data_IF_956392553883
#
_entry.id   IF_956392553883
#
_cell.length_a   1.000
_cell.length_b   1.000
_cell.length_c   1.000
_cell.angle_alpha   90.00
_cell.angle_beta   90.00
_cell.angle_gamma   90.00
#
_symmetry.space_group_name_H-M   'P 1'
#
loop_
_entity.id
_entity.type
_entity.pdbx_description
1 polymer ?
#
# COMPACT_ATOMS: atom_id res chain seq x y z
N UNK A 1 -53.45 -3.49 32.17
CA UNK A 1 -53.54 -3.96 30.39
C UNK A 1 -52.20 -3.49 30.20
N UNK A 2 -50.66 -4.82 30.57
CA UNK A 2 -50.15 -4.79 29.61
C UNK A 2 -50.26 -5.19 28.13
N UNK A 3 -49.39 -4.60 26.69
CA UNK A 3 -49.86 -5.15 25.58
C UNK A 3 -49.22 -6.09 26.03
N UNK A 4 -49.42 -7.73 25.26
CA UNK A 4 -48.87 -8.72 24.53
C UNK A 4 -47.73 -8.20 23.75
N UNK A 5 -46.61 -7.89 24.40
CA UNK A 5 -45.31 -8.38 23.59
C UNK A 5 -45.06 -9.92 22.16
N UNK A 6 -45.65 -9.88 21.31
CA UNK A 6 -45.35 -10.93 20.47
C UNK A 6 -43.88 -11.59 20.56
N UNK A 7 -43.64 -12.20 20.82
CA UNK A 7 -41.84 -13.39 21.25
C UNK A 7 -41.47 -13.09 19.84
N UNK A 8 -42.25 -13.46 19.24
CA UNK A 8 -42.17 -13.88 17.40
C UNK A 8 -41.75 -12.42 17.09
N UNK A 9 -42.27 -10.62 17.11
CA UNK A 9 -42.19 -9.81 16.45
C UNK A 9 -40.95 -9.39 17.03
N UNK A 10 -40.22 -9.27 18.14
CA UNK A 10 -39.41 -9.10 18.75
C UNK A 10 -37.88 -10.14 18.48
N UNK A 11 -38.04 -11.29 18.07
CA UNK A 11 -37.30 -11.46 17.41
C UNK A 11 -37.16 -11.76 15.89
N UNK A 12 -38.03 -11.58 15.53
CA UNK A 12 -37.89 -11.61 13.81
C UNK A 12 -37.28 -9.71 13.52
N UNK A 13 -37.78 -8.78 14.95
CA UNK A 13 -36.69 -7.09 14.33
C UNK A 13 -35.16 -8.01 14.71
N UNK A 14 -35.10 -8.47 16.07
CA UNK A 14 -33.08 -9.27 16.60
C UNK A 14 -32.64 -9.36 14.98
N UNK A 15 -33.65 -10.13 14.88
CA UNK A 15 -32.85 -10.98 13.16
C UNK A 15 -32.77 -9.82 12.23
N UNK A 16 -33.34 -8.85 12.16
CA UNK A 16 -33.01 -7.96 10.81
C UNK A 16 -32.38 -7.35 11.20
N UNK A 17 -31.84 -6.44 12.97
CA UNK A 17 -31.42 -5.75 13.44
C UNK A 17 -29.57 -6.60 12.93
N UNK A 18 -29.40 -7.94 13.45
CA UNK A 18 -28.49 -8.75 13.35
C UNK A 18 -28.07 -8.65 11.78
N UNK A 19 -28.94 -8.92 11.06
CA UNK A 19 -28.44 -9.02 9.47
C UNK A 19 -28.12 -7.91 8.68
N UNK A 20 -29.23 -6.78 9.36
CA UNK A 20 -28.28 -5.37 8.65
C UNK A 20 -26.76 -5.06 9.61
N UNK A 21 -26.57 -5.91 10.63
CA UNK A 21 -25.20 -5.39 10.91
C UNK A 21 -24.32 -6.02 10.67
N UNK A 22 -24.67 -7.22 9.96
CA UNK A 22 -23.80 -8.59 9.40
C UNK A 22 -23.39 -7.72 8.04
N UNK A 23 -24.53 -7.33 7.10
CA UNK A 23 -24.26 -6.62 6.23
C UNK A 23 -23.92 -5.29 6.34
N UNK A 24 -23.67 -4.77 7.16
CA UNK A 24 -23.00 -3.61 7.25
C UNK A 24 -21.62 -3.60 7.88
N UNK A 25 -21.04 -4.87 8.19
CA UNK A 25 -19.31 -5.60 8.25
C UNK A 25 -18.89 -5.75 7.49
N UNK A 26 -19.98 -6.66 6.47
CA UNK A 26 -19.23 -6.93 5.36
C UNK A 26 -19.14 -6.37 4.08
N UNK A 27 -20.19 -5.14 3.60
CA UNK A 27 -20.07 -4.62 3.38
C UNK A 27 -18.89 -3.25 2.87
N UNK A 28 -19.02 -2.78 4.73
CA UNK A 28 -17.57 -1.86 5.27
C UNK A 28 -16.14 -2.10 4.84
N UNK A 29 -15.99 -3.81 5.04
CA UNK A 29 -14.75 -4.83 4.70
C UNK A 29 -14.49 -4.64 3.47
N UNK A 30 -15.17 -4.68 2.07
CA UNK A 30 -14.97 -4.85 0.84
C UNK A 30 -14.59 -3.44 0.52
N UNK A 31 -15.55 -2.06 1.04
CA UNK A 31 -15.53 -1.57 0.39
C UNK A 31 -13.76 -0.36 0.53
N UNK A 32 -13.19 -0.85 2.21
CA UNK A 32 -12.06 -0.29 2.46
C UNK A 32 -10.82 -1.27 1.96
N UNK A 33 -10.92 -2.25 1.47
CA UNK A 33 -9.94 -3.54 0.86
C UNK A 33 -10.09 -2.80 -0.63
N UNK A 34 -11.09 -2.42 -1.23
CA UNK A 34 -11.08 -1.74 -2.76
C UNK A 34 -10.31 -0.52 -2.41
N UNK A 35 -10.35 0.40 -1.67
CA UNK A 35 -9.81 1.86 -1.84
C UNK A 35 -8.47 1.47 -1.21
N UNK A 36 -7.88 0.35 -0.19
CA UNK A 36 -6.41 0.38 -0.32
C UNK A 36 -6.16 -0.29 -1.70
N UNK A 37 -6.44 -1.41 -2.09
CA UNK A 37 -6.15 -1.85 -3.18
C UNK A 37 -5.82 -0.47 -4.71
N UNK A 38 -6.80 0.09 -4.55
CA UNK A 38 -6.51 1.46 -5.16
C UNK A 38 -5.16 2.42 -5.08
N UNK A 39 -5.08 2.42 -3.95
CA UNK A 39 -3.73 2.92 -3.17
C UNK A 39 -2.02 2.51 -3.89
N UNK A 40 -2.41 0.86 -3.49
CA UNK A 40 -1.56 0.55 -3.90
C UNK A 40 -1.16 0.47 -5.57
N UNK A 41 -2.30 0.32 -6.57
CA UNK A 41 -2.32 0.17 -7.76
C UNK A 41 -1.65 1.65 -8.19
N UNK A 42 -2.48 2.87 -7.58
CA UNK A 42 -1.81 3.89 -7.72
C UNK A 42 -0.67 4.11 -7.66
N UNK A 43 -0.30 4.32 -6.38
CA UNK A 43 1.70 4.16 -6.09
C UNK A 43 2.55 3.16 -6.75
N UNK A 44 1.84 1.78 -7.06
CA UNK A 44 2.71 0.85 -8.34
C UNK A 44 2.66 1.77 -9.70
N UNK A 45 2.54 2.43 -9.97
CA UNK A 45 2.31 2.64 -11.17
C UNK A 45 3.10 4.02 -11.60
N UNK A 46 2.71 4.96 -10.01
CA UNK A 46 3.11 6.19 -10.04
C UNK A 46 4.51 6.23 -9.79
N UNK A 47 5.18 5.50 -9.16
CA UNK A 47 6.35 5.28 -8.23
C UNK A 47 7.18 4.39 -9.42
N UNK A 48 6.53 3.26 -9.59
CA UNK A 48 6.96 2.63 -10.87
C UNK A 48 7.63 3.15 -12.40
N UNK A 49 6.75 4.05 -12.71
CA UNK A 49 6.55 4.81 -13.75
C UNK A 49 7.78 5.83 -13.69
N UNK A 50 8.36 6.78 -12.45
CA UNK A 50 9.34 7.56 -12.32
C UNK A 50 10.67 6.25 -12.42
N UNK A 51 11.27 5.42 -11.67
CA UNK A 51 11.52 4.63 -11.33
C UNK A 51 12.17 4.99 -13.08
N UNK A 52 11.44 4.47 -13.99
CA UNK A 52 11.46 4.07 -15.59
C UNK A 52 11.71 4.95 -16.41
N UNK A 53 11.65 6.52 -15.99
CA UNK A 53 11.53 7.69 -15.88
C UNK A 53 13.75 8.03 -15.82
N UNK A 54 14.23 7.55 -14.30
CA UNK A 54 15.05 7.80 -14.02
C UNK A 54 16.02 6.50 -14.61
N UNK A 55 15.74 5.66 -14.80
CA UNK A 55 16.54 4.88 -15.21
C UNK A 55 16.34 5.22 -17.29
N UNK A 56 15.85 5.85 -17.86
CA UNK A 56 15.64 6.17 -18.86
C UNK A 56 16.60 7.69 -18.97
N UNK A 57 16.97 8.22 -17.85
CA UNK A 57 17.79 9.83 -18.21
C UNK A 57 18.91 9.23 -17.81
N UNK A 58 19.37 7.84 -16.84
CA UNK A 58 20.93 6.91 -16.82
C UNK A 58 21.14 6.23 -17.80
N UNK A 59 20.27 6.07 -18.90
CA UNK A 59 20.76 5.49 -20.29
C UNK A 59 21.21 6.57 -21.20
N UNK A 60 20.58 7.78 -20.94
CA UNK A 60 20.80 8.72 -21.72
C UNK A 60 19.69 8.74 -22.70
N UNK A 61 18.73 8.12 -22.68
CA UNK A 61 17.54 8.04 -23.96
C UNK A 61 16.61 9.10 -23.00
N UNK A 62 17.14 10.12 -22.08
CA UNK A 62 15.50 11.05 -21.46
C UNK A 62 16.97 11.79 -20.46
N UNK A 63 17.10 13.09 -22.36
CA UNK A 63 17.74 14.45 -21.40
C UNK A 63 16.89 15.52 -21.06
N UNK A 64 16.84 15.14 -19.21
CA UNK A 64 15.77 16.29 -18.90
C UNK A 64 16.38 17.02 -18.41
N UNK A 65 16.09 18.24 -18.76
CA UNK A 65 16.72 19.39 -17.68
C UNK A 65 16.53 19.90 -16.75
N UNK A 66 17.47 20.84 -15.96
CA UNK A 66 17.36 20.78 -14.19
C UNK A 66 15.48 20.98 -13.31
N UNK A 67 14.62 21.54 -14.43
CA UNK A 67 13.36 21.18 -14.30
C UNK A 67 12.91 20.48 -14.39
N UNK A 68 13.13 19.25 -15.55
CA UNK A 68 12.27 17.68 -15.85
C UNK A 68 12.56 17.08 -14.63
N UNK A 69 14.33 17.08 -14.42
CA UNK A 69 14.69 16.41 -13.09
C UNK A 69 14.07 16.49 -11.75
N UNK A 70 13.41 17.99 -11.33
CA UNK A 70 12.79 18.42 -10.04
C UNK A 70 11.31 17.75 -10.37
N UNK A 71 10.60 18.28 -11.72
CA UNK A 71 9.17 17.39 -11.96
C UNK A 71 8.97 16.29 -11.53
N UNK A 72 10.40 15.25 -12.24
CA UNK A 72 10.20 13.80 -12.36
C UNK A 72 10.45 12.94 -10.77
N UNK A 73 11.43 13.89 -10.05
CA UNK A 73 11.61 13.45 -8.70
C UNK A 73 9.92 13.98 -7.70
N UNK A 74 9.86 14.85 -7.95
CA UNK A 74 8.31 15.77 -6.71
C UNK A 74 7.41 15.60 -7.31
N UNK A 75 7.03 15.51 -8.68
CA UNK A 75 5.76 15.34 -9.37
C UNK A 75 4.92 14.12 -8.88
N UNK A 76 5.60 12.86 -8.89
CA UNK A 76 5.21 11.74 -8.68
C UNK A 76 5.03 11.93 -7.24
N UNK A 77 5.36 12.22 -6.37
CA UNK A 77 5.29 12.02 -5.00
C UNK A 77 4.10 13.21 -4.29
N UNK A 78 3.99 14.42 -4.99
CA UNK A 78 2.60 15.18 -5.03
C UNK A 78 1.64 14.53 -5.43
N UNK A 79 1.70 14.22 -6.72
CA UNK A 79 0.41 13.17 -7.25
C UNK A 79 -0.09 11.49 -6.60
N UNK A 80 0.70 11.27 -5.92
CA UNK A 80 0.72 10.42 -4.81
C UNK A 80 -0.20 10.97 -3.60
N UNK A 81 0.59 12.09 -3.07
CA UNK A 81 0.13 11.97 -2.00
C UNK A 81 -1.71 12.95 -2.01
N UNK A 82 -2.16 13.49 -3.69
CA UNK A 82 -2.86 13.84 -4.10
C UNK A 82 -4.23 12.70 -4.03
N UNK A 83 -3.96 11.92 -4.56
CA UNK A 83 -4.66 10.46 -4.54
C UNK A 83 -4.57 9.85 -3.62
N UNK A 84 -3.69 9.90 -2.61
CA UNK A 84 -3.78 8.85 -0.69
C UNK A 84 -4.67 10.16 -0.34
N UNK A 85 -5.04 11.62 -0.31
CA UNK A 85 -5.89 12.13 0.25
C UNK A 85 -7.34 12.22 -0.01
N UNK A 86 -7.32 12.31 -1.96
CA UNK A 86 -8.44 11.98 -2.08
C UNK A 86 -9.08 10.54 -1.90
N UNK A 87 -8.51 9.52 -1.48
CA UNK A 87 -8.92 8.19 -1.25
C UNK A 87 -9.69 8.11 0.19
N UNK A 88 -8.56 8.81 1.03
CA UNK A 88 -8.78 8.83 2.12
C UNK A 88 -9.88 10.02 3.21
N UNK A 89 -10.32 10.82 1.80
CA UNK A 89 -11.22 11.94 2.14
C UNK A 89 -12.76 11.25 1.75
N UNK A 90 -12.83 9.86 0.33
CA UNK A 90 -13.54 9.25 0.35
C UNK A 90 -14.06 8.20 1.14
N UNK A 91 -12.97 7.43 1.96
CA UNK A 91 -13.35 6.14 2.46
C UNK A 91 -13.63 6.59 4.09
N UNK A 92 -13.08 8.19 4.82
CA UNK A 92 -13.41 8.37 5.93
C UNK A 92 -15.22 8.03 6.17
N UNK A 93 -15.95 8.42 5.60
CA UNK A 93 -17.45 8.22 5.81
C UNK A 93 -17.95 6.27 5.56
N UNK A 94 -16.65 5.47 5.33
CA UNK A 94 -16.99 4.38 5.46
C UNK A 94 -17.88 3.42 6.53
N UNK A 95 -18.66 2.32 6.78
CA UNK A 95 -18.72 1.80 7.91
C UNK A 95 -17.55 1.25 8.54
N UNK A 96 -17.39 1.02 10.27
CA UNK A 96 -16.23 0.43 10.95
C UNK A 96 -16.26 -1.05 10.31
N UNK A 97 -15.28 -1.75 9.53
CA UNK A 97 -14.85 -2.94 9.56
C UNK A 97 -14.44 -3.97 10.51
N UNK A 98 -14.70 -5.36 10.61
CA UNK A 98 -14.66 -6.20 11.46
C UNK A 98 -13.39 -6.30 12.36
N UNK A 99 -13.14 -6.74 12.90
CA UNK A 99 -11.88 -7.39 13.88
C UNK A 99 -10.72 -7.42 13.10
N UNK A 100 -10.90 -8.69 12.13
CA UNK A 100 -9.67 -8.80 10.90
C UNK A 100 -9.28 -7.68 10.36
N UNK A 101 -10.76 -7.04 9.42
CA UNK A 101 -10.34 -6.20 8.73
C UNK A 101 -9.36 -4.84 9.36
N UNK A 102 -9.70 -4.75 10.68
CA UNK A 102 -9.18 -3.92 11.58
C UNK A 102 -7.29 -3.81 11.51
N UNK A 103 -7.47 -5.13 11.97
CA UNK A 103 -5.61 -5.99 12.32
C UNK A 103 -5.25 -5.65 11.00
N UNK A 104 -5.70 -6.30 9.83
CA UNK A 104 -5.44 -6.11 8.46
C UNK A 104 -4.53 -4.79 8.40
N UNK A 105 -5.48 -3.45 8.47
CA UNK A 105 -5.33 -2.06 8.11
C UNK A 105 -4.15 -1.59 9.00
N UNK A 106 -3.64 -1.88 10.17
CA UNK A 106 -3.06 -1.94 11.21
C UNK A 106 -1.68 -2.46 10.87
N UNK A 107 -1.87 -2.99 9.81
CA UNK A 107 -0.26 -3.69 9.80
C UNK A 107 0.06 -2.71 8.55
N UNK A 108 -0.17 -2.35 7.81
CA UNK A 108 -0.11 -1.62 6.47
C UNK A 108 0.06 -0.11 6.83
N UNK A 109 -0.54 0.31 8.32
CA UNK A 109 -0.42 1.97 8.51
C UNK A 109 0.98 1.87 9.45
N UNK A 110 0.83 0.52 10.19
CA UNK A 110 2.12 0.40 10.81
C UNK A 110 3.44 0.52 10.13
N UNK A 111 3.32 0.11 8.96
CA UNK A 111 4.32 0.24 7.77
C UNK A 111 4.63 1.29 6.98
N UNK A 112 3.40 2.12 6.39
CA UNK A 112 3.27 3.71 6.68
C UNK A 112 3.96 4.68 7.37
N UNK A 113 3.91 4.24 9.17
CA UNK A 113 4.05 5.58 10.47
C UNK A 113 5.89 5.02 9.75
N UNK A 114 6.41 3.79 9.89
CA UNK A 114 7.35 3.38 9.95
C UNK A 114 8.39 3.75 8.75
N UNK A 115 7.90 4.10 7.83
CA UNK A 115 8.23 4.44 6.78
C UNK A 115 8.31 6.00 6.98
N UNK A 116 7.25 6.73 7.44
CA UNK A 116 7.80 8.11 7.51
C UNK A 116 8.73 8.63 8.87
N UNK A 117 9.25 7.46 9.68
CA UNK A 117 10.19 7.06 11.16
C UNK A 117 11.97 6.94 10.14
N UNK A 118 11.29 6.23 8.99
CA UNK A 118 12.57 6.55 8.04
C UNK A 118 13.33 7.27 7.31
N UNK A 119 12.71 7.82 6.53
CA UNK A 119 12.66 9.46 6.33
C UNK A 119 13.27 10.51 7.16
N UNK A 120 12.61 10.49 8.70
CA UNK A 120 13.30 11.36 9.87
C UNK A 120 14.67 10.39 9.94
N UNK A 121 15.17 9.40 10.06
CA UNK A 121 16.51 8.96 10.43
C UNK A 121 17.44 8.83 8.98
N UNK A 122 17.04 8.46 8.15
CA UNK A 122 17.42 8.54 6.80
C UNK A 122 18.18 9.98 6.22
N UNK A 123 17.36 11.15 6.41
CA UNK A 123 16.83 12.23 5.72
C UNK A 123 18.65 12.94 6.56
N UNK A 124 18.71 13.09 7.52
CA UNK A 124 19.64 14.04 8.08
C UNK A 124 21.24 13.34 7.73
N UNK A 125 21.05 11.54 8.19
CA UNK A 125 22.15 11.33 7.93
C UNK A 125 22.97 11.07 6.34
N UNK A 126 22.18 11.87 5.47
CA UNK A 126 22.46 11.53 3.96
C UNK A 126 22.83 13.16 3.97
N UNK A 127 22.48 14.32 4.56
CA UNK A 127 22.80 15.09 4.14
C UNK A 127 24.11 15.86 5.57
N UNK A 128 24.05 14.81 6.41
CA UNK A 128 25.84 14.72 7.75
C UNK A 128 26.78 14.55 7.72
N UNK A 129 27.15 14.38 5.56
CA UNK A 129 28.27 13.47 6.00
C UNK A 129 28.22 11.81 5.43
N UNK A 130 27.20 10.86 5.48
CA UNK A 130 26.96 9.84 5.19
C UNK A 130 27.32 9.52 3.73
N UNK A 131 27.55 10.50 2.66
CA UNK A 131 27.12 10.84 1.01
C UNK A 131 25.66 9.84 0.83
N UNK A 132 25.67 9.93 -0.61
CA UNK A 132 23.73 9.80 -1.15
C UNK A 132 24.22 8.28 -1.14
N UNK A 133 25.43 7.31 -1.10
CA UNK A 133 24.56 5.61 -0.90
C UNK A 133 24.30 5.62 0.28
N UNK A 134 24.08 6.46 1.40
CA UNK A 134 23.17 6.24 2.46
C UNK A 134 21.76 6.37 2.16
N UNK A 135 21.28 7.12 1.96
CA UNK A 135 20.12 7.65 0.91
C UNK A 135 19.45 6.05 0.19
N UNK A 136 20.60 5.12 -0.36
CA UNK A 136 20.40 4.31 -1.61
C UNK A 136 19.93 2.92 -0.81
N UNK A 137 20.15 3.18 0.40
CA UNK A 137 19.63 2.08 1.48
C UNK A 137 18.12 2.28 1.53
N UNK A 138 17.84 3.18 1.94
CA UNK A 138 16.67 3.81 2.48
C UNK A 138 15.58 3.10 1.47
N UNK A 139 14.97 3.01 -0.08
CA UNK A 139 14.21 2.09 -0.52
C UNK A 139 14.17 0.39 -0.47
N UNK A 140 15.26 0.33 0.03
CA UNK A 140 15.69 -1.17 0.01
C UNK A 140 15.18 -1.67 1.49
N UNK A 141 15.32 -0.93 2.53
CA UNK A 141 14.70 -1.20 3.60
C UNK A 141 13.15 -1.10 3.51
N UNK A 142 12.59 0.36 2.91
CA UNK A 142 11.38 0.37 2.51
C UNK A 142 10.85 -0.99 1.82
N UNK A 143 11.35 -1.94 0.91
CA UNK A 143 10.71 -2.65 0.33
C UNK A 143 10.82 -3.97 1.33
N UNK A 144 12.16 -4.04 1.95
CA UNK A 144 11.70 -5.28 3.03
C UNK A 144 10.90 -5.14 4.10
N UNK A 145 10.59 -4.04 4.51
CA UNK A 145 9.36 -3.48 5.55
C UNK A 145 7.74 -3.63 4.86
N UNK A 146 8.06 -3.48 3.79
CA UNK A 146 6.66 -3.52 2.68
C UNK A 146 6.45 -5.14 2.38
N UNK A 147 7.61 -6.08 2.42
CA UNK A 147 7.74 -7.23 2.62
C UNK A 147 7.02 -8.03 4.11
N UNK A 148 7.40 -7.53 4.92
CA UNK A 148 6.87 -7.66 6.28
C UNK A 148 5.53 -7.54 6.38
N UNK A 149 4.89 -6.36 6.01
CA UNK A 149 4.07 -5.69 6.16
C UNK A 149 2.72 -7.10 5.22
N UNK A 150 3.19 -7.37 4.09
CA UNK A 150 2.06 -8.27 3.60
C UNK A 150 2.68 -10.15 3.79
N UNK A 151 3.90 -10.12 4.45
CA UNK A 151 4.08 -11.48 5.42
C UNK A 151 2.65 -11.48 6.19
N UNK A 152 2.83 -10.72 6.83
CA UNK A 152 2.14 -10.28 8.39
C UNK A 152 0.00 -10.22 7.71
N UNK A 153 0.46 -10.01 6.61
CA UNK A 153 -1.31 -10.10 5.77
C UNK A 153 -1.65 -11.32 5.76
N UNK A 154 -0.56 -11.77 5.20
CA UNK A 154 -0.71 -13.36 4.81
C UNK A 154 -0.94 -14.20 6.41
N UNK A 155 -0.15 -14.03 7.38
CA UNK A 155 -0.40 -14.69 8.54
C UNK A 155 -1.81 -14.51 9.24
N UNK A 156 -2.58 -13.25 8.60
CA UNK A 156 -3.55 -13.20 9.49
C UNK A 156 -5.00 -13.73 8.53
N UNK A 157 -4.62 -13.33 7.21
CA UNK A 157 -6.03 -13.72 6.19
C UNK A 157 -5.35 -15.28 5.25
N UNK A 158 -4.08 -16.16 5.39
CA UNK A 158 -4.06 -17.04 4.83
C UNK A 158 -4.41 -17.44 3.70
N UNK A 159 -4.20 -16.38 2.77
CA UNK A 159 -4.77 -16.17 1.49
C UNK A 159 -3.24 -15.75 0.47
N UNK A 160 -2.81 -17.48 0.29
CA UNK A 160 -1.36 -17.57 -0.70
C UNK A 160 -0.58 -16.56 -1.16
N UNK A 161 -1.63 -15.80 -2.25
CA UNK A 161 -1.02 -14.66 -3.14
C UNK A 161 -0.53 -13.33 -2.54
N UNK A 162 -0.81 -13.27 -1.08
CA UNK A 162 -0.50 -12.34 -0.21
C UNK A 162 1.09 -12.62 0.39
N UNK A 163 1.42 -14.23 0.40
CA UNK A 163 2.56 -14.72 0.56
C UNK A 163 3.44 -14.37 -0.49
N UNK A 164 3.01 -14.69 -1.86
CA UNK A 164 3.64 -14.39 -2.94
C UNK A 164 4.16 -13.13 -2.89
N UNK A 165 3.38 -11.97 -2.72
CA UNK A 165 4.05 -10.96 -2.88
C UNK A 165 4.76 -10.42 -1.77
N UNK A 166 4.51 -10.78 -0.49
CA UNK A 166 5.49 -10.64 0.70
C UNK A 166 7.12 -11.18 0.20
N UNK A 167 7.43 -12.33 -0.76
CA UNK A 167 8.46 -12.84 -1.48
C UNK A 167 9.21 -12.15 -2.23
N UNK A 168 7.83 -11.85 -3.23
CA UNK A 168 8.55 -10.29 -4.24
C UNK A 168 9.05 -9.24 -4.02
N UNK A 169 8.48 -9.20 -2.54
CA UNK A 169 9.47 -7.50 -1.65
C UNK A 169 10.34 -7.92 -1.37
N UNK A 170 10.59 -8.93 -0.34
CA UNK A 170 12.21 -9.64 -0.22
C UNK A 170 12.76 -9.80 -1.16
N UNK A 171 12.25 -10.41 -2.01
CA UNK A 171 13.51 -11.05 -3.50
C UNK A 171 13.64 -9.61 -3.97
N UNK A 172 13.14 -8.31 -4.34
CA UNK A 172 13.53 -7.08 -4.92
C UNK A 172 14.17 -6.24 -3.63
N UNK A 173 14.01 -6.47 -2.52
CA UNK A 173 14.99 -5.74 -1.40
C UNK A 173 15.86 -6.13 -1.24
N UNK A 174 16.54 -7.52 -1.63
CA UNK A 174 17.64 -8.38 -1.66
C UNK A 174 18.40 -7.49 -2.65
N UNK A 175 17.41 -7.58 -3.93
CA UNK A 175 18.02 -7.77 -5.31
C UNK A 175 18.48 -5.90 -4.97
N UNK A 176 17.92 -5.39 -5.49
CA UNK A 176 18.09 -4.03 -4.58
C UNK A 176 19.69 -3.58 -3.37
N UNK A 177 19.73 -3.81 -2.37
CA UNK A 177 20.72 -4.59 -1.32
C UNK A 177 22.22 -4.60 -2.32
N UNK A 178 22.19 -6.13 -3.16
CA UNK A 178 23.08 -6.34 -4.02
C UNK A 178 23.37 -5.45 -4.97
N UNK A 179 22.60 -4.84 -5.37
CA UNK A 179 22.43 -3.59 -7.09
C UNK A 179 23.19 -2.15 -6.20
N UNK A 180 23.29 -1.24 -5.42
CA UNK A 180 22.95 -0.34 -4.51
C UNK A 180 24.47 -0.01 -5.91
N UNK A 181 24.13 1.25 -6.19
CA UNK A 181 25.16 2.26 -7.70
C UNK A 181 25.18 1.32 -9.01
N UNK A 182 24.01 0.62 -8.71
CA UNK A 182 24.36 0.07 -10.31
C UNK A 182 22.79 0.39 -11.18
N UNK A 183 23.02 0.09 -12.75
CA UNK A 183 21.65 0.65 -13.01
C UNK A 183 20.05 -0.20 -12.76
N UNK A 184 20.84 -1.33 -12.70
CA UNK A 184 20.20 -2.52 -12.10
C UNK A 184 19.37 -2.26 -11.29
N UNK A 185 19.82 -1.76 -10.28
CA UNK A 185 19.16 -1.19 -8.98
C UNK A 185 17.84 -0.75 -9.51
N UNK A 186 17.75 0.23 -10.51
CA UNK A 186 16.44 1.11 -10.63
C UNK A 186 15.36 0.03 -11.30
N UNK A 187 15.63 -0.66 -12.37
CA UNK A 187 15.34 -1.97 -12.72
C UNK A 187 14.23 -3.05 -12.23
N UNK A 188 15.04 -3.14 -11.13
CA UNK A 188 14.92 -3.89 -9.68
C UNK A 188 13.49 -3.30 -9.25
N UNK A 189 13.70 -1.89 -8.82
CA UNK A 189 12.63 -1.55 -8.26
C UNK A 189 11.84 -0.81 -9.02
N UNK A 190 11.79 -0.61 -10.65
CA UNK A 190 10.47 -0.51 -10.87
C UNK A 190 9.92 -1.79 -11.34
N UNK A 191 10.51 -2.97 -11.95
CA UNK A 191 9.74 -3.99 -11.44
C UNK A 191 9.01 -4.53 -10.31
N UNK A 192 9.58 -4.04 -9.20
CA UNK A 192 8.71 -4.35 -7.78
C UNK A 192 8.00 -3.65 -7.48
N UNK A 193 8.13 -2.25 -7.68
CA UNK A 193 6.87 -1.80 -7.78
C UNK A 193 5.36 -1.85 -9.20
N UNK A 194 6.13 -2.05 -9.93
CA UNK A 194 5.07 -2.85 -10.93
C UNK A 194 4.35 -3.98 -10.58
N UNK A 195 5.31 -4.71 -10.11
CA UNK A 195 4.72 -6.57 -9.73
C UNK A 195 4.01 -6.67 -8.59
N UNK A 196 4.54 -6.05 -7.31
CA UNK A 196 4.52 -6.84 -6.15
C UNK A 196 3.32 -5.38 -5.27
N UNK A 197 3.46 -4.41 -6.21
CA UNK A 197 2.62 -3.33 -5.82
C UNK A 197 1.03 -3.33 -6.66
N UNK A 198 1.22 -3.11 -7.90
CA UNK A 198 0.07 -3.55 -8.77
C UNK A 198 -0.83 -4.68 -8.74
N UNK A 199 -0.15 -6.41 -8.99
CA UNK A 199 -0.90 -6.84 -8.93
C UNK A 199 -2.06 -7.27 -7.77
N UNK A 200 -1.46 -7.15 -6.59
CA UNK A 200 -2.05 -7.17 -5.10
C UNK A 200 -2.80 -6.18 -5.03
N UNK A 201 -2.55 -5.00 -5.56
CA UNK A 201 -3.55 -3.86 -5.76
C UNK A 201 -4.86 -4.30 -6.03
N UNK A 202 -5.08 -4.49 -7.68
CA UNK A 202 -5.40 -4.79 -8.43
C UNK A 202 -6.44 -6.38 -7.70
N UNK A 203 -5.31 -7.19 -7.11
CA UNK A 203 -5.98 -8.44 -6.95
C UNK A 203 -7.14 -7.85 -5.60
N UNK A 204 -7.07 -6.96 -4.70
CA UNK A 204 -7.52 -6.78 -3.40
C UNK A 204 -9.04 -6.26 -4.01
N UNK A 205 -8.63 -5.12 -5.09
CA UNK A 205 -9.83 -4.58 -6.07
C UNK A 205 -10.86 -5.42 -6.39
N UNK A 206 -10.20 -6.57 -7.28
CA UNK A 206 -11.39 -7.70 -7.58
C UNK A 206 -11.98 -8.03 -6.46
N UNK A 207 -11.50 -8.50 -5.69
CA UNK A 207 -11.88 -9.59 -4.56
C UNK A 207 -13.28 -8.69 -3.93
N UNK A 208 -12.87 -7.67 -3.67
CA UNK A 208 -14.09 -6.48 -3.50
C UNK A 208 -15.33 -6.12 -3.76
N UNK A 209 -15.20 -6.39 -5.16
CA UNK A 209 -16.11 -6.51 -5.86
C UNK A 209 -17.20 -7.90 -6.65
N UNK A 210 -16.49 -9.15 -5.87
CA UNK A 210 -17.14 -9.95 -5.98
C UNK A 210 -17.83 -10.69 -4.70
N UNK A 211 -16.90 -9.92 -3.44
CA UNK A 211 -17.86 -9.72 -2.03
C UNK A 211 -18.70 -9.18 -2.36
#
# INVERSE_FOLDING_TARGET
MSPSQDPSADAAQSAREDLAFLKGLVDGAGRHQAATGAVFVAAGLIYGLQMLGHWGQATGWLTLGPLGGLVLSLGPTVLFLIVLCVVLIRDRRAPRGGTASRAFQSVFAAAGTTNLILIAIFAPAALGGGGLKVWLFYPAVVFALQGGAWLAAWMLTRRWWMGLTALGWFACAIGMGLTIGQLSYILIAAAGLLLCMVLPGWAMMRQARTA
#
